data_IF_330432749654
#
_entry.id   IF_330432749654
#
_cell.length_a   1.000
_cell.length_b   1.000
_cell.length_c   1.000
_cell.angle_alpha   90.00
_cell.angle_beta   90.00
_cell.angle_gamma   90.00
#
_symmetry.space_group_name_H-M   'P 1'
#
loop_
_entity.id
_entity.type
_entity.pdbx_description
1 polymer ?
#
# COMPACT_ATOMS: atom_id res chain seq x y z
N UNK A 1 6.21 3.56 -26.90
CA UNK A 1 7.31 4.25 -26.08
C UNK A 1 7.09 4.11 -24.74
N UNK A 2 8.35 3.60 -23.81
CA UNK A 2 8.39 3.41 -22.33
C UNK A 2 8.49 4.78 -21.70
N UNK A 3 7.65 5.23 -20.73
CA UNK A 3 7.97 6.18 -20.30
C UNK A 3 8.98 6.08 -18.98
N UNK A 4 9.94 6.39 -18.99
CA UNK A 4 11.60 5.97 -18.01
C UNK A 4 10.31 7.17 -17.05
N UNK A 5 10.58 6.63 -15.40
CA UNK A 5 10.37 7.27 -14.35
C UNK A 5 11.75 7.41 -13.73
N UNK A 6 11.98 8.65 -12.68
CA UNK A 6 12.43 8.21 -11.35
C UNK A 6 11.79 8.25 -10.50
N UNK A 7 12.47 6.64 -9.83
CA UNK A 7 11.79 6.31 -8.55
C UNK A 7 12.29 6.88 -7.04
N UNK A 8 11.37 7.26 -6.28
CA UNK A 8 12.11 7.78 -5.24
C UNK A 8 10.91 6.87 -4.44
N UNK A 9 11.64 6.46 -3.26
CA UNK A 9 10.57 5.96 -2.08
C UNK A 9 10.15 6.61 -1.12
N UNK A 10 8.92 6.44 -0.31
CA UNK A 10 8.27 7.55 0.60
C UNK A 10 7.48 6.41 1.51
N UNK A 11 7.44 6.85 2.49
CA UNK A 11 6.83 6.12 3.47
C UNK A 11 5.31 7.00 4.07
N UNK A 12 4.31 6.08 3.33
CA UNK A 12 2.42 6.88 4.03
C UNK A 12 2.13 5.74 5.27
N UNK A 13 1.72 6.79 5.85
CA UNK A 13 1.35 5.92 7.06
C UNK A 13 -0.10 6.71 7.43
N UNK A 14 -1.01 6.19 8.15
CA UNK A 14 -2.63 6.85 8.82
C UNK A 14 -3.07 5.93 9.72
N UNK A 15 -3.69 6.53 10.49
CA UNK A 15 -5.44 6.07 11.47
C UNK A 15 -6.20 5.77 10.52
N UNK A 16 -7.35 4.57 10.91
CA UNK A 16 -8.80 5.07 10.36
C UNK A 16 -9.65 5.44 11.52
N UNK A 17 -9.71 6.39 10.75
CA UNK A 17 -11.66 7.16 11.21
C UNK A 17 -12.53 6.74 10.71
N UNK A 18 -12.60 6.43 9.29
CA UNK A 18 -13.86 5.93 8.64
C UNK A 18 -13.87 5.21 7.69
N UNK A 19 -12.62 4.93 6.65
CA UNK A 19 -12.87 3.91 6.21
C UNK A 19 -11.22 4.13 5.22
N UNK A 20 -10.66 3.20 4.60
CA UNK A 20 -8.98 3.46 4.26
C UNK A 20 -9.23 4.38 3.22
N UNK A 21 -9.66 4.53 2.05
CA UNK A 21 -9.43 5.66 0.81
C UNK A 21 -9.20 6.82 1.93
N UNK A 22 -10.02 7.62 2.97
CA UNK A 22 -9.92 8.78 3.82
C UNK A 22 -8.74 8.49 4.51
N UNK A 23 -8.51 7.64 4.87
CA UNK A 23 -7.08 7.77 6.02
C UNK A 23 -5.87 7.61 5.01
N UNK A 24 -5.68 7.06 3.94
CA UNK A 24 -4.80 7.03 2.78
C UNK A 24 -4.94 8.68 2.32
N UNK A 25 -5.66 9.27 1.69
CA UNK A 25 -5.70 10.68 0.73
C UNK A 25 -6.94 10.46 -0.10
N UNK A 26 -7.87 11.71 -0.48
CA UNK A 26 -8.72 11.71 -1.51
C UNK A 26 -7.88 12.09 -3.00
N UNK A 27 -7.04 12.39 -3.20
CA UNK A 27 -6.30 12.53 -4.87
C UNK A 27 -6.62 11.14 -5.26
N UNK A 28 -6.47 11.15 -6.67
CA UNK A 28 -6.45 10.28 -7.31
C UNK A 28 -5.54 8.76 -7.42
N UNK A 29 -4.13 9.59 -6.82
CA UNK A 29 -3.04 9.28 -6.53
C UNK A 29 -2.93 7.90 -5.02
N UNK A 30 -3.65 9.30 -4.21
CA UNK A 30 -3.86 8.33 -3.02
C UNK A 30 -5.25 6.98 -2.50
N UNK A 31 -5.97 7.35 -3.99
CA UNK A 31 -7.25 6.37 -3.76
C UNK A 31 -6.55 4.99 -4.34
N UNK A 32 -5.68 5.04 -5.37
CA UNK A 32 -4.92 4.21 -6.10
C UNK A 32 -3.87 3.44 -4.90
N UNK A 33 -3.39 4.11 -4.17
CA UNK A 33 -2.44 3.58 -3.16
C UNK A 33 -3.35 2.87 -2.12
N UNK A 34 -4.26 2.98 -1.57
CA UNK A 34 -5.36 2.33 -1.26
C UNK A 34 -5.96 1.45 -1.26
N UNK A 35 -6.30 1.08 -2.57
CA UNK A 35 -6.97 -0.10 -3.29
C UNK A 35 -6.18 -1.28 -3.29
N UNK A 36 -4.56 -1.11 -3.94
CA UNK A 36 -3.51 -1.67 -3.79
C UNK A 36 -2.97 -1.90 -2.45
N UNK A 37 -3.31 -1.32 -1.48
CA UNK A 37 -3.21 -1.72 -0.15
C UNK A 37 -4.15 -2.66 0.19
N UNK A 38 -4.99 -2.35 0.12
CA UNK A 38 -6.27 -3.62 0.34
C UNK A 38 -6.24 -4.79 -0.51
N UNK A 39 -5.84 -4.58 -2.15
CA UNK A 39 -5.18 -5.80 -2.25
C UNK A 39 -4.55 -7.02 -2.17
N UNK A 40 -3.40 -6.01 -1.39
CA UNK A 40 -2.66 -7.21 -0.41
C UNK A 40 -3.02 -7.99 0.78
N UNK A 41 -4.06 -7.33 1.10
CA UNK A 41 -4.29 -8.06 2.63
C UNK A 41 -6.14 -8.19 2.51
N UNK A 42 -6.28 -8.23 1.33
CA UNK A 42 -8.01 -8.86 0.85
C UNK A 42 -8.05 -9.84 1.31
N UNK A 43 -7.32 -11.17 1.10
CA UNK A 43 -7.59 -12.58 1.88
C UNK A 43 -7.79 -12.47 3.17
N UNK A 44 -6.92 -11.37 4.04
CA UNK A 44 -6.45 -11.63 5.59
C UNK A 44 -7.67 -10.80 6.41
N UNK A 45 -8.10 -9.79 5.71
CA UNK A 45 -8.99 -8.66 5.97
C UNK A 45 -9.49 -7.80 5.44
N UNK A 46 -11.21 -8.41 5.71
CA UNK A 46 -12.52 -7.70 5.09
C UNK A 46 -12.77 -6.05 5.01
N UNK A 47 -12.39 -5.31 4.59
CA UNK A 47 -11.61 -4.23 4.56
C UNK A 47 -13.74 -3.12 4.99
N UNK A 48 -14.73 -3.99 4.31
CA UNK A 48 -15.53 -3.52 4.34
C UNK A 48 -16.62 -3.66 5.84
N UNK A 49 -15.85 -4.84 6.47
CA UNK A 49 -16.96 -4.98 7.64
C UNK A 49 -15.70 -5.45 8.65
N UNK A 50 -14.75 -5.05 8.59
CA UNK A 50 -13.85 -5.26 9.49
C UNK A 50 -12.78 -4.07 10.06
N UNK A 51 -13.02 -3.01 9.45
CA UNK A 51 -12.27 -1.94 9.55
C UNK A 51 -12.97 -1.17 10.45
N UNK A 52 -11.94 -0.81 11.97
CA UNK A 52 -12.13 0.04 13.12
C UNK A 52 -11.38 1.17 13.20
N UNK A 53 -12.15 2.13 13.81
CA UNK A 53 -11.79 3.60 14.30
C UNK A 53 -10.48 3.15 15.05
N UNK A 54 -9.28 3.47 15.13
CA UNK A 54 -8.10 3.40 15.21
C UNK A 54 -6.98 2.33 14.71
N UNK A 55 -7.30 1.24 14.06
CA UNK A 55 -6.85 1.22 12.95
C UNK A 55 -6.15 1.73 12.85
N UNK A 56 -4.72 1.24 12.01
CA UNK A 56 -3.37 2.23 11.61
C UNK A 56 -2.99 1.04 10.25
N UNK A 57 -2.31 1.81 9.26
CA UNK A 57 -1.21 0.85 8.35
C UNK A 57 0.15 1.91 8.38
N UNK A 58 0.97 1.33 7.37
CA UNK A 58 2.03 1.91 7.00
C UNK A 58 2.48 0.87 5.63
N UNK A 59 3.37 2.10 4.82
CA UNK A 59 3.80 1.20 3.45
C UNK A 59 4.93 2.30 3.03
N UNK A 60 5.70 1.61 2.67
CA UNK A 60 6.31 1.71 2.20
C UNK A 60 6.42 1.83 0.49
N UNK A 61 6.33 2.94 -0.46
CA UNK A 61 5.66 2.80 -1.73
C UNK A 61 6.93 3.46 -2.53
N UNK A 62 6.72 3.22 -3.80
CA UNK A 62 7.24 4.09 -5.08
C UNK A 62 6.49 5.29 -5.41
N UNK A 63 7.04 6.79 -5.58
CA UNK A 63 6.60 7.63 -5.96
C UNK A 63 7.68 7.68 -7.54
N UNK A 64 6.58 8.45 -8.74
CA UNK A 64 7.12 8.15 -10.07
C UNK A 64 6.97 9.91 -10.21
N UNK A 65 8.37 10.21 -10.60
CA UNK A 65 8.93 11.59 -11.05
C UNK A 65 9.51 11.75 -12.35
N UNK A 66 8.78 12.74 -13.13
CA UNK A 66 8.62 12.65 -14.50
C UNK A 66 9.45 14.46 -14.57
N UNK A 67 10.45 14.60 -15.13
CA UNK A 67 11.06 16.06 -15.27
C UNK A 67 10.25 17.14 -14.10
N UNK A 68 10.75 16.12 -12.67
CA UNK A 68 10.63 16.82 -11.40
C UNK A 68 8.99 17.01 -11.11
N UNK A 69 7.98 16.26 -11.64
CA UNK A 69 6.68 16.62 -11.42
C UNK A 69 6.51 15.14 -11.34
N UNK A 70 5.40 15.09 -10.24
CA UNK A 70 4.82 14.23 -9.27
C UNK A 70 4.00 13.28 -10.58
N UNK A 71 4.16 12.37 -10.50
CA UNK A 71 3.37 11.23 -11.33
C UNK A 71 2.08 9.93 -10.73
N UNK A 72 2.16 10.15 -9.58
CA UNK A 72 1.66 9.03 -9.24
C UNK A 72 2.79 8.05 -8.16
N UNK A 73 1.81 6.95 -7.86
CA UNK A 73 2.43 5.85 -6.92
C UNK A 73 2.89 5.00 -7.69
N UNK A 74 3.93 4.14 -7.80
CA UNK A 74 4.17 2.94 -7.94
C UNK A 74 4.10 1.79 -7.69
N UNK A 75 4.98 0.65 -7.53
CA UNK A 75 5.09 -0.55 -6.13
C UNK A 75 4.95 -0.21 -5.13
N UNK A 76 4.22 -0.83 -4.10
CA UNK A 76 4.21 -0.83 -2.70
C UNK A 76 5.27 -1.96 -2.50
N UNK A 77 6.31 -1.19 -1.45
CA UNK A 77 7.41 -2.54 -1.28
C UNK A 77 7.29 -2.92 0.05
N UNK A 78 6.63 -2.65 0.76
CA UNK A 78 6.25 -3.20 2.03
C UNK A 78 5.16 -2.40 2.74
N UNK A 79 4.10 -3.52 3.53
CA UNK A 79 2.76 -3.02 3.79
C UNK A 79 2.99 -3.42 4.95
N UNK A 80 2.57 -2.50 6.10
CA UNK A 80 2.06 -2.94 7.70
C UNK A 80 0.40 -2.81 7.90
N UNK A 81 -0.30 -3.31 8.37
CA UNK A 81 -1.78 -3.30 8.88
C UNK A 81 -2.14 -3.69 10.28
N UNK A 82 -2.27 -2.82 11.12
CA UNK A 82 -2.61 -3.03 12.68
C UNK A 82 -4.04 -3.28 12.40
N UNK A 83 -5.21 -4.44 12.55
CA UNK A 83 -6.35 -4.49 12.54
C UNK A 83 -6.88 -5.29 14.00
N UNK A 84 -7.73 -4.78 14.54
CA UNK A 84 -8.00 -5.57 15.84
C UNK A 84 -7.13 -6.16 16.56
N UNK A 85 -6.00 -5.85 16.93
CA UNK A 85 -4.41 -5.66 17.48
C UNK A 85 -3.79 -6.67 17.05
N UNK A 86 -4.52 -7.54 16.09
CA UNK A 86 -3.34 -8.20 15.02
C UNK A 86 -2.64 -7.33 14.21
N UNK A 87 -1.03 -7.92 13.42
CA UNK A 87 -0.50 -6.92 12.84
C UNK A 87 -0.48 -7.95 11.53
N UNK A 88 -0.40 -7.27 10.83
CA UNK A 88 0.06 -8.20 9.11
C UNK A 88 1.09 -7.26 8.58
N UNK A 89 1.59 -8.38 8.08
CA UNK A 89 2.99 -7.36 6.97
C UNK A 89 2.96 -8.21 5.73
N UNK A 90 3.23 -7.26 4.80
CA UNK A 90 3.52 -7.67 3.34
C UNK A 90 4.45 -7.61 3.10
N UNK A 91 5.65 -8.12 2.34
CA UNK A 91 6.88 -7.93 1.14
C UNK A 91 6.43 -8.33 0.15
N UNK A 92 7.24 -6.89 -0.93
CA UNK A 92 7.32 -7.33 -2.17
C UNK A 92 8.39 -8.08 -2.71
N UNK A 93 8.35 -9.06 -3.43
CA UNK A 93 9.00 -10.19 -3.56
C UNK A 93 8.94 -10.75 -5.40
N UNK A 94 9.65 -10.73 -5.87
CA UNK A 94 10.17 -11.76 -7.00
C UNK A 94 10.49 -12.90 -7.29
N UNK A 95 9.73 -13.97 -7.78
CA UNK A 95 9.62 -15.43 -7.41
C UNK A 95 9.73 -15.86 -9.37
N UNK A 96 10.61 -15.79 -9.73
CA UNK A 96 10.52 -16.41 -11.24
C UNK A 96 9.79 -15.41 -12.25
N UNK A 97 10.33 -14.42 -11.92
CA UNK A 97 9.81 -13.02 -12.82
C UNK A 97 8.70 -12.76 -13.01
N UNK A 98 7.99 -12.97 -11.92
CA UNK A 98 6.64 -12.66 -10.73
C UNK A 98 6.60 -11.83 -9.59
N UNK A 99 6.00 -10.53 -9.80
CA UNK A 99 6.39 -10.08 -8.50
C UNK A 99 4.86 -10.55 -8.07
N UNK A 100 5.23 -10.58 -6.76
CA UNK A 100 4.14 -10.91 -5.70
C UNK A 100 3.94 -10.25 -4.33
N UNK A 101 3.31 -10.38 -3.32
CA UNK A 101 3.68 -10.05 -1.99
C UNK A 101 3.38 -10.84 -0.49
N UNK A 102 4.64 -11.61 -0.24
CA UNK A 102 4.74 -12.16 0.73
C UNK A 102 4.43 -11.79 2.86
N UNK A 103 4.13 -12.44 3.35
CA UNK A 103 4.48 -12.64 5.21
C UNK A 103 5.39 -12.89 5.32
N UNK A 104 5.83 -12.24 6.25
CA UNK A 104 7.16 -12.49 7.01
C UNK A 104 7.75 -14.00 6.86
N UNK A 105 7.22 -14.90 6.86
CA UNK A 105 7.41 -16.30 6.23
C UNK A 105 7.09 -17.23 5.51
N UNK A 106 7.29 -15.82 4.06
CA UNK A 106 7.29 -16.18 2.81
C UNK A 106 6.40 -16.58 2.46
N UNK A 107 4.71 -16.99 3.07
CA UNK A 107 3.80 -17.21 1.69
C UNK A 107 2.60 -16.49 1.45
#
# INVERSE_FOLDING_TARGET
VTVEYERRHTLLEGEIEDNLITAVGESPEHLKAAFNLAEIFEAEIDFLTELRKGDRFRMVIEELWKDGIFKGYGDILLAEFWNNGRNYEAYRYEVNGRPGYYDPDGR
#
